data_IF_683882874533
#
_entry.id   IF_683882874533
#
_cell.length_a   1.000
_cell.length_b   1.000
_cell.length_c   1.000
_cell.angle_alpha   90.00
_cell.angle_beta   90.00
_cell.angle_gamma   90.00
#
_symmetry.space_group_name_H-M   'P 1'
#
loop_
_entity.id
_entity.type
_entity.pdbx_description
1 polymer ?
#
# COMPACT_ATOMS: atom_id res chain seq x y z
N UNK A 1 7.90 42.30 57.33
CA UNK A 1 7.82 40.68 56.92
C UNK A 1 7.43 40.63 55.61
N UNK A 2 8.25 40.12 54.90
CA UNK A 2 8.68 39.78 53.28
C UNK A 2 7.40 38.40 53.35
N UNK A 3 6.77 38.29 52.60
CA UNK A 3 6.43 36.68 52.29
C UNK A 3 5.95 36.71 50.44
N UNK A 4 6.63 35.59 50.12
CA UNK A 4 7.05 35.67 48.62
C UNK A 4 5.92 35.58 47.85
N UNK A 5 6.32 36.26 46.39
CA UNK A 5 5.70 35.68 45.25
C UNK A 5 6.83 34.90 44.53
N UNK A 6 5.96 33.68 44.17
CA UNK A 6 6.26 32.72 42.95
C UNK A 6 5.39 33.09 41.73
N UNK A 7 6.16 33.41 40.87
CA UNK A 7 5.28 33.47 39.35
C UNK A 7 4.34 31.71 38.78
N UNK A 8 3.75 31.59 38.55
CA UNK A 8 2.89 30.10 37.66
C UNK A 8 3.51 30.23 36.64
N UNK A 9 4.25 29.19 36.29
CA UNK A 9 4.61 29.15 34.58
C UNK A 9 3.78 28.08 34.19
N UNK A 10 3.28 28.73 32.94
CA UNK A 10 2.35 28.06 31.91
C UNK A 10 2.74 27.02 30.74
N UNK A 11 2.40 26.16 31.33
CA UNK A 11 2.72 24.52 30.32
C UNK A 11 1.65 24.82 29.26
N UNK A 12 1.93 25.27 28.09
CA UNK A 12 1.34 24.92 26.88
C UNK A 12 1.88 23.43 26.29
N UNK A 13 0.55 22.46 26.81
CA UNK A 13 0.78 20.78 26.32
C UNK A 13 0.43 21.38 24.83
N UNK A 14 0.79 20.95 24.01
CA UNK A 14 0.80 20.65 22.46
C UNK A 14 0.57 19.02 22.62
N UNK A 15 -1.13 19.22 22.47
CA UNK A 15 -1.64 18.01 21.99
C UNK A 15 -1.13 17.40 20.64
N UNK A 16 0.07 16.45 20.59
CA UNK A 16 -0.40 15.69 19.10
C UNK A 16 -0.91 14.19 19.18
N UNK A 17 -2.12 14.51 18.49
CA UNK A 17 -2.88 13.46 18.54
C UNK A 17 -2.30 12.32 17.39
N UNK A 18 -2.07 11.44 18.35
CA UNK A 18 -1.08 9.94 17.97
C UNK A 18 -2.58 9.10 16.94
N UNK A 19 -2.31 9.11 15.59
CA UNK A 19 -3.60 8.50 14.58
C UNK A 19 -2.86 7.11 14.73
N UNK A 20 -2.72 6.12 15.71
CA UNK A 20 -2.27 5.01 15.50
C UNK A 20 -3.03 4.49 14.22
N UNK A 21 -2.39 3.35 13.54
CA UNK A 21 -3.03 3.06 12.46
C UNK A 21 -4.31 1.84 12.90
N UNK A 22 -5.41 1.80 12.49
CA UNK A 22 -6.24 0.52 13.30
C UNK A 22 -6.06 -0.70 13.24
N UNK A 23 -5.50 -0.66 14.45
CA UNK A 23 -5.11 -2.06 14.79
C UNK A 23 -5.92 -3.16 14.94
N UNK A 24 -7.31 -3.15 13.77
CA UNK A 24 -7.87 -3.98 12.95
C UNK A 24 -7.45 -4.83 12.48
N UNK A 25 -7.27 -6.25 13.29
CA UNK A 25 -6.57 -7.70 12.85
C UNK A 25 -7.21 -7.97 11.75
N UNK A 26 -8.38 -7.12 11.27
CA UNK A 26 -9.12 -7.86 9.89
C UNK A 26 -9.69 -6.88 9.10
N UNK A 27 -9.95 -6.51 8.04
CA UNK A 27 -11.29 -5.58 7.22
C UNK A 27 -12.33 -6.15 7.30
N UNK A 28 -13.08 -5.26 7.73
CA UNK A 28 -14.68 -6.31 8.06
C UNK A 28 -15.55 -5.38 6.94
N UNK A 29 -15.36 -4.31 6.29
CA UNK A 29 -16.43 -3.66 5.46
C UNK A 29 -15.17 -3.41 4.28
N UNK A 30 -16.08 -2.81 2.87
CA UNK A 30 -15.36 -2.59 1.92
C UNK A 30 -16.27 -1.11 1.16
N UNK A 31 -16.45 -0.36 0.89
CA UNK A 31 -17.15 0.70 -0.18
C UNK A 31 -17.32 -0.06 -1.24
N UNK A 32 -18.94 -0.03 -1.70
CA UNK A 32 -19.22 -0.49 -3.32
C UNK A 32 -19.97 0.68 -3.82
N UNK A 33 -19.29 0.92 -5.35
CA UNK A 33 -20.38 1.70 -6.26
C UNK A 33 -20.34 1.31 -7.46
N UNK A 34 -21.17 1.69 -8.03
CA UNK A 34 -22.01 0.63 -9.53
C UNK A 34 -22.43 2.16 -10.00
N UNK A 35 -21.78 1.96 -11.39
CA UNK A 35 -22.66 2.86 -12.89
C UNK A 35 -23.73 2.18 -13.84
N UNK A 36 -24.86 3.07 -13.84
CA UNK A 36 -25.84 2.27 -14.94
C UNK A 36 -26.29 3.77 -15.62
N UNK A 37 -26.75 2.89 -16.71
CA UNK A 37 -27.05 1.74 -17.46
C UNK A 37 -26.23 1.22 -17.68
N UNK A 38 -26.43 -0.31 -18.06
CA UNK A 38 -25.00 -0.96 -18.77
C UNK A 38 -25.97 -2.55 -19.03
N UNK A 39 -25.61 -3.77 -19.87
CA UNK A 39 -26.44 -4.66 -20.37
C UNK A 39 -26.59 -5.92 -19.16
N UNK A 40 -28.08 -6.22 -19.42
CA UNK A 40 -28.85 -7.02 -18.67
C UNK A 40 -27.73 -8.58 -18.64
N UNK A 41 -26.47 -8.58 -19.34
CA UNK A 41 -25.78 -10.28 -19.14
C UNK A 41 -24.91 -9.94 -18.28
N UNK A 42 -24.57 -8.99 -18.13
CA UNK A 42 -23.37 -8.40 -17.44
C UNK A 42 -22.74 -9.22 -16.16
N UNK A 43 -23.79 -9.90 -15.39
CA UNK A 43 -23.45 -10.56 -14.07
C UNK A 43 -22.96 -12.13 -14.46
N UNK A 44 -23.15 -12.77 -15.44
CA UNK A 44 -22.43 -13.94 -15.70
C UNK A 44 -20.80 -13.82 -16.02
N UNK A 45 -20.54 -13.53 -16.67
CA UNK A 45 -19.49 -13.04 -17.53
C UNK A 45 -18.77 -12.52 -16.06
N UNK A 46 -19.16 -12.02 -15.32
CA UNK A 46 -18.04 -11.47 -13.87
C UNK A 46 -17.92 -12.54 -13.17
N UNK A 47 -18.80 -13.90 -13.07
CA UNK A 47 -18.54 -14.78 -12.16
C UNK A 47 -17.30 -15.67 -12.86
N UNK A 48 -17.15 -15.47 -14.50
CA UNK A 48 -16.37 -16.14 -14.81
C UNK A 48 -14.51 -15.22 -14.76
N UNK A 49 -14.77 -14.28 -15.01
CA UNK A 49 -13.68 -13.04 -14.48
C UNK A 49 -13.00 -13.59 -13.18
N UNK A 50 -13.79 -13.80 -12.40
CA UNK A 50 -13.58 -13.75 -11.11
C UNK A 50 -12.79 -14.87 -10.23
N UNK A 51 -13.68 -16.17 -10.98
CA UNK A 51 -13.42 -17.19 -11.24
C UNK A 51 -11.45 -17.91 -11.55
N UNK A 52 -11.82 -17.08 -13.09
CA UNK A 52 -10.38 -16.87 -13.58
C UNK A 52 -9.17 -16.18 -12.44
N UNK A 53 -9.21 -14.91 -11.88
CA UNK A 53 -7.95 -14.29 -11.11
C UNK A 53 -8.21 -15.56 -9.98
N UNK A 54 -9.41 -16.19 -9.26
CA UNK A 54 -9.13 -16.87 -7.67
C UNK A 54 -8.28 -18.12 -8.68
N UNK A 55 -8.66 -18.96 -9.60
CA UNK A 55 -7.55 -19.63 -10.02
C UNK A 55 -5.74 -19.08 -9.89
N UNK A 56 -5.68 -18.12 -10.48
CA UNK A 56 -4.68 -17.38 -10.48
C UNK A 56 -3.80 -16.91 -9.20
N UNK A 57 -4.51 -16.55 -8.35
CA UNK A 57 -3.95 -15.91 -6.90
C UNK A 57 -3.35 -17.16 -6.18
N UNK A 58 -3.95 -18.72 -6.71
CA UNK A 58 -3.74 -19.77 -5.98
C UNK A 58 -2.71 -20.24 -6.15
N UNK A 59 -1.84 -19.52 -7.40
CA UNK A 59 -0.25 -19.77 -8.14
C UNK A 59 0.68 -18.90 -7.79
N UNK A 60 0.09 -17.43 -6.95
CA UNK A 60 0.75 -16.28 -7.04
C UNK A 60 0.94 -15.75 -5.54
N UNK A 61 0.41 -16.49 -4.81
CA UNK A 61 0.82 -16.13 -3.61
C UNK A 61 2.16 -16.59 -2.63
N UNK A 62 3.14 -16.00 -2.68
CA UNK A 62 3.92 -15.57 -1.50
C UNK A 62 5.06 -14.66 -1.80
N UNK A 63 5.13 -13.49 -2.24
CA UNK A 63 5.84 -12.71 -3.16
C UNK A 63 6.11 -11.78 -1.83
N UNK A 64 5.12 -11.40 -1.17
CA UNK A 64 5.28 -10.28 -0.02
C UNK A 64 5.45 -8.43 -0.65
N UNK A 65 5.01 -8.55 -2.20
CA UNK A 65 4.33 -7.28 -2.92
C UNK A 65 2.88 -7.09 -3.26
N UNK A 66 2.45 -6.27 -3.37
CA UNK A 66 1.43 -5.50 -3.88
C UNK A 66 0.97 -6.76 -5.67
N UNK A 67 -0.02 -7.38 -5.25
CA UNK A 67 -0.93 -7.83 -6.56
C UNK A 67 -1.35 -6.75 -7.69
N UNK A 68 -1.10 -6.67 -8.73
CA UNK A 68 -1.80 -6.49 -9.33
C UNK A 68 -2.16 -7.19 -10.74
N UNK A 69 -3.60 -7.52 -11.08
CA UNK A 69 -3.96 -8.16 -12.27
C UNK A 69 -5.38 -7.66 -12.81
N UNK A 70 -4.91 -8.08 -13.76
CA UNK A 70 -6.32 -7.99 -14.71
C UNK A 70 -6.68 -9.32 -15.70
N UNK A 71 -8.09 -9.13 -15.69
CA UNK A 71 -8.72 -10.60 -16.42
C UNK A 71 -9.70 -9.86 -17.14
N UNK A 72 -9.84 -10.35 -18.44
CA UNK A 72 -10.58 -10.01 -19.37
C UNK A 72 -11.15 -11.43 -20.00
N UNK A 73 -12.28 -11.05 -20.44
CA UNK A 73 -13.34 -12.21 -20.68
C UNK A 73 -14.46 -11.08 -21.83
N UNK A 74 -14.65 -11.38 -22.93
CA UNK A 74 -15.55 -10.55 -24.11
C UNK A 74 -15.12 -9.02 -23.33
N UNK A 75 -16.39 -8.32 -23.43
CA UNK A 75 -16.63 -6.98 -23.61
C UNK A 75 -15.89 -6.71 -21.74
N UNK A 76 -15.41 -7.47 -20.78
CA UNK A 76 -15.36 -7.19 -19.43
C UNK A 76 -13.82 -7.39 -19.45
N UNK A 77 -13.52 -6.19 -18.51
CA UNK A 77 -12.10 -6.05 -18.34
C UNK A 77 -12.39 -5.68 -16.48
N UNK A 78 -11.69 -6.69 -15.87
CA UNK A 78 -11.79 -6.73 -14.53
C UNK A 78 -10.11 -6.54 -14.21
N UNK A 79 -9.91 -5.79 -13.05
CA UNK A 79 -8.67 -5.26 -12.37
C UNK A 79 -9.17 -5.64 -11.08
N UNK A 80 -7.90 -6.27 -10.45
CA UNK A 80 -7.74 -6.29 -8.76
C UNK A 80 -6.45 -5.56 -8.33
N UNK A 81 -6.24 -5.54 -7.41
CA UNK A 81 -5.41 -4.67 -6.49
C UNK A 81 -5.66 -5.21 -4.76
N UNK A 82 -4.70 -5.99 -4.30
CA UNK A 82 -4.42 -6.30 -2.99
C UNK A 82 -3.08 -6.17 -2.25
N UNK A 83 -3.05 -4.66 -1.92
CA UNK A 83 -1.59 -4.66 -1.14
C UNK A 83 -1.24 -5.74 0.06
N UNK A 84 0.63 -5.78 -0.17
CA UNK A 84 1.65 -6.29 0.32
C UNK A 84 1.33 -7.06 1.76
N UNK A 85 0.55 -6.13 2.99
CA UNK A 85 0.17 -6.75 3.81
C UNK A 85 -1.41 -7.66 3.88
N UNK A 86 -1.66 -7.64 2.83
CA UNK A 86 -3.20 -8.38 3.14
C UNK A 86 -2.90 -9.82 2.55
N UNK A 87 -4.06 -10.86 2.96
CA UNK A 87 -4.09 -11.68 2.71
C UNK A 87 -4.52 -11.97 1.01
N UNK A 88 -4.35 -12.22 0.04
CA UNK A 88 -5.37 -12.36 -1.52
C UNK A 88 -6.49 -13.06 -1.59
N UNK A 89 -6.16 -14.18 -0.90
CA UNK A 89 -7.25 -15.21 -0.60
C UNK A 89 -7.83 -14.78 -0.02
N UNK A 90 -8.17 -14.35 1.17
CA UNK A 90 -9.33 -14.12 2.15
C UNK A 90 -10.14 -12.63 1.26
N UNK A 91 -9.31 -11.62 0.66
CA UNK A 91 -9.90 -10.46 0.25
C UNK A 91 -10.26 -10.77 -1.54
N UNK A 92 -10.11 -11.92 -1.83
CA UNK A 92 -10.66 -12.00 -3.07
C UNK A 92 -11.56 -12.92 -2.73
N UNK A 93 -11.82 -14.11 -1.95
CA UNK A 93 -13.01 -14.57 -1.44
C UNK A 93 -14.34 -13.56 -0.45
N UNK A 94 -13.73 -12.84 -0.05
CA UNK A 94 -14.60 -11.92 0.91
C UNK A 94 -15.34 -10.72 -0.35
N UNK A 95 -14.78 -10.34 -1.23
CA UNK A 95 -14.94 -9.56 -2.18
C UNK A 95 -16.47 -10.09 -3.38
N UNK A 96 -15.55 -11.27 -3.55
CA UNK A 96 -16.09 -12.14 -4.76
C UNK A 96 -18.12 -11.88 -4.75
N UNK A 97 -18.52 -12.51 -3.59
CA UNK A 97 -20.12 -12.99 -3.08
C UNK A 97 -20.78 -11.16 -3.28
N UNK A 98 -20.02 -9.89 -3.08
CA UNK A 98 -20.56 -8.43 -3.58
C UNK A 98 -20.64 -8.03 -4.00
N UNK A 99 -20.06 -8.69 -4.97
CA UNK A 99 -19.70 -8.05 -6.70
C UNK A 99 -19.96 -9.23 -7.93
N UNK A 100 -19.84 -10.12 -7.35
CA UNK A 100 -21.02 -11.11 -8.22
C UNK A 100 -22.51 -11.31 -7.91
N UNK A 101 -23.00 -11.34 -6.29
CA UNK A 101 -24.50 -11.29 -6.66
C UNK A 101 -25.15 -10.17 -6.25
N UNK A 102 -25.83 -9.51 -6.83
CA UNK A 102 -26.51 -8.52 -7.81
C UNK A 102 -27.56 -8.00 -6.70
N UNK A 103 -27.32 -6.44 -6.72
CA UNK A 103 -27.97 -5.32 -7.11
C UNK A 103 -26.55 -4.54 -7.64
N UNK A 104 -25.41 -4.94 -7.56
CA UNK A 104 -24.35 -4.29 -7.34
C UNK A 104 -23.55 -4.18 -9.12
N UNK A 105 -24.18 -5.52 -9.71
CA UNK A 105 -23.41 -5.67 -10.92
C UNK A 105 -24.41 -6.35 -12.36
N UNK A 106 -25.63 -6.71 -12.05
CA UNK A 106 -26.82 -7.03 -12.73
C UNK A 106 -27.56 -5.38 -13.79
N UNK A 107 -27.15 -5.14 -15.06
CA UNK A 107 -27.33 -3.98 -15.41
C UNK A 107 -26.04 -3.17 -15.31
N UNK A 108 -25.39 -3.24 -14.64
CA UNK A 108 -24.18 -1.81 -14.44
C UNK A 108 -23.22 -1.82 -15.43
N UNK A 109 -22.78 -0.86 -16.58
CA UNK A 109 -21.90 -0.42 -17.38
C UNK A 109 -20.53 -0.82 -16.26
N UNK A 110 -20.50 -0.45 -15.19
CA UNK A 110 -19.11 -0.05 -14.28
C UNK A 110 -19.75 -0.52 -13.02
N UNK A 111 -18.50 -1.11 -12.22
CA UNK A 111 -18.46 -1.36 -10.93
C UNK A 111 -17.46 -1.66 -10.29
N UNK A 112 -17.25 -1.11 -9.02
CA UNK A 112 -15.95 -1.75 -7.95
C UNK A 112 -16.54 -1.64 -6.56
N UNK A 113 -15.29 -2.53 -5.64
CA UNK A 113 -15.23 -2.52 -4.48
C UNK A 113 -14.39 -2.35 -3.91
N UNK A 114 -13.84 -1.26 -2.90
CA UNK A 114 -12.81 -1.09 -2.58
C UNK A 114 -12.51 -0.93 -1.00
N UNK A 115 -11.38 -0.80 -0.11
CA UNK A 115 -10.93 -1.07 1.16
C UNK A 115 -9.63 -0.01 1.04
N UNK A 116 -10.14 1.39 1.38
CA UNK A 116 -9.15 3.03 1.00
C UNK A 116 -9.65 3.22 2.49
N UNK A 117 -8.68 4.97 1.92
CA UNK A 117 -9.02 5.87 2.96
C UNK A 117 -7.58 5.90 4.42
N UNK A 118 -8.40 7.04 5.40
CA UNK A 118 -7.58 7.39 6.27
C UNK A 118 -6.69 6.62 6.76
N UNK A 119 -5.86 6.43 7.31
CA UNK A 119 -4.75 5.78 7.91
C UNK A 119 -4.19 4.19 7.31
N UNK A 120 -4.54 4.04 5.98
CA UNK A 120 -3.94 3.29 4.74
C UNK A 120 -2.75 3.43 4.33
N UNK A 121 -1.85 3.02 3.86
CA UNK A 121 -0.80 2.92 2.85
C UNK A 121 -1.00 1.71 1.93
N UNK A 122 -0.67 2.23 0.86
CA UNK A 122 -0.68 1.17 -0.53
C UNK A 122 -0.57 -0.22 0.08
N UNK A 123 0.27 -1.09 0.94
CA UNK A 123 -0.32 -2.39 1.50
C UNK A 123 -1.27 -2.86 2.25
N UNK A 124 -1.78 -1.97 2.46
CA UNK A 124 -3.50 -2.15 3.25
C UNK A 124 -4.47 -1.89 2.35
N UNK A 125 -4.34 -1.15 1.28
CA UNK A 125 -6.08 -1.44 0.33
C UNK A 125 -5.91 -2.46 -0.78
N UNK A 126 -7.29 -2.60 -0.59
CA UNK A 126 -7.94 -3.87 -1.83
C UNK A 126 -9.03 -3.40 -2.36
N UNK A 127 -8.63 -3.72 -3.91
CA UNK A 127 -9.92 -3.09 -4.57
C UNK A 127 -10.08 -4.27 -5.73
N UNK A 128 -11.22 -3.90 -6.38
CA UNK A 128 -11.73 -4.60 -7.76
C UNK A 128 -12.39 -3.84 -7.91
N UNK A 129 -11.96 -3.61 -9.59
CA UNK A 129 -13.15 -2.58 -10.28
C UNK A 129 -13.31 -3.17 -11.73
N UNK A 130 -14.65 -3.65 -12.33
CA UNK A 130 -15.42 -4.51 -13.33
C UNK A 130 -15.44 -3.28 -14.22
N UNK A 131 -15.51 -3.05 -15.53
CA UNK A 131 -16.00 -2.72 -16.70
C UNK A 131 -16.69 -3.84 -17.42
N UNK A 132 -18.41 -3.55 -17.64
CA UNK A 132 -18.79 -4.56 -18.50
C UNK A 132 -19.03 -3.99 -20.04
N UNK A 133 -18.13 -2.92 -20.52
CA UNK A 133 -18.17 -2.48 -21.46
C UNK A 133 -16.82 -2.09 -22.39
N UNK A 134 -16.04 -2.56 -22.06
CA UNK A 134 -14.45 -2.84 -22.14
C UNK A 134 -13.89 -1.29 -21.96
N UNK A 135 -14.22 -0.68 -21.17
CA UNK A 135 -12.94 0.63 -20.44
C UNK A 135 -12.10 0.41 -19.73
N UNK A 136 -11.09 -0.17 -20.38
CA UNK A 136 -10.09 -0.87 -19.60
C UNK A 136 -9.63 0.74 -18.79
N UNK A 137 -9.65 1.95 -19.37
CA UNK A 137 -9.06 3.33 -19.17
C UNK A 137 -8.95 3.26 -17.46
N UNK A 138 -10.71 3.00 -17.29
CA UNK A 138 -11.72 3.40 -16.21
C UNK A 138 -10.66 2.51 -15.20
N UNK A 139 -10.64 1.23 -15.99
CA UNK A 139 -10.63 0.25 -14.57
C UNK A 139 -9.10 0.65 -14.60
N UNK A 140 -7.99 1.02 -14.82
CA UNK A 140 -6.57 1.38 -15.16
C UNK A 140 -6.63 2.00 -14.30
N UNK A 141 -7.82 3.18 -13.97
CA UNK A 141 -7.42 4.36 -12.89
C UNK A 141 -8.22 4.55 -11.98
N UNK A 142 -8.49 3.29 -11.29
CA UNK A 142 -9.03 2.56 -9.97
C UNK A 142 -7.83 2.04 -9.75
N UNK A 143 -6.96 1.41 -10.53
CA UNK A 143 -5.43 0.36 -10.15
C UNK A 143 -4.75 1.47 -9.89
N UNK A 144 -4.63 2.75 -10.45
CA UNK A 144 -3.97 3.20 -10.33
C UNK A 144 -3.86 4.73 -9.19
N UNK A 145 -4.93 4.70 -8.29
CA UNK A 145 -5.40 5.30 -7.39
C UNK A 145 -5.29 4.26 -6.03
N UNK A 146 -5.36 3.19 -6.19
CA UNK A 146 -5.22 2.42 -5.11
C UNK A 146 -3.74 2.02 -4.85
N UNK A 147 -3.01 2.09 -5.78
CA UNK A 147 -1.30 1.87 -6.00
C UNK A 147 -0.91 3.29 -5.00
N UNK A 148 -0.95 4.29 -5.47
CA UNK A 148 -0.95 5.86 -4.86
C UNK A 148 -1.90 5.67 -3.66
N UNK A 149 -2.08 4.59 -2.75
CA UNK A 149 -3.13 4.72 -1.52
C UNK A 149 -4.25 5.98 -1.79
N UNK A 150 -4.91 5.82 -2.33
CA UNK A 150 -6.24 6.82 -2.99
C UNK A 150 -6.81 5.78 -3.08
N UNK A 151 -8.54 6.18 -2.30
CA UNK A 151 -9.36 5.59 -3.21
C UNK A 151 -9.90 5.63 -4.78
N UNK A 152 -10.18 4.73 -5.07
CA UNK A 152 -10.60 5.12 -6.35
C UNK A 152 -11.78 6.07 -6.51
N UNK A 153 -11.64 7.09 -7.98
CA UNK A 153 -12.74 8.00 -8.44
C UNK A 153 -14.37 7.36 -8.45
N UNK A 154 -14.66 8.11 -7.56
CA UNK A 154 -16.62 7.92 -8.07
C UNK A 154 -16.96 9.33 -8.20
N UNK A 155 -18.26 9.51 -8.58
CA UNK A 155 -19.13 10.14 -9.59
C UNK A 155 -20.26 10.32 -8.44
N UNK A 156 -21.36 11.85 -9.50
CA UNK A 156 -22.31 11.80 -8.89
C UNK A 156 -23.45 10.94 -9.73
N UNK A 157 -23.09 10.05 -10.51
CA UNK A 157 -23.59 8.80 -11.39
C UNK A 157 -23.56 7.71 -10.70
N UNK A 158 -22.46 7.67 -9.68
CA UNK A 158 -22.36 6.37 -8.88
C UNK A 158 -23.28 6.50 -7.69
N UNK A 159 -23.63 4.70 -7.88
CA UNK A 159 -25.15 4.29 -6.86
C UNK A 159 -23.44 3.70 -5.28
N UNK A 160 -23.74 4.42 -4.72
CA UNK A 160 -22.11 4.44 -3.22
C UNK A 160 -23.25 3.46 -2.57
N UNK A 161 -22.74 1.99 -1.91
CA UNK A 161 -23.36 1.90 -0.33
C UNK A 161 -21.95 0.74 0.03
N UNK A 162 -22.16 0.00 1.05
CA UNK A 162 -21.51 -0.47 1.89
C UNK A 162 -21.17 -2.05 2.09
N UNK A 163 -20.18 -3.00 1.88
CA UNK A 163 -20.16 -4.37 2.26
C UNK A 163 -20.07 -4.40 3.14
N UNK A 164 -20.67 -5.44 4.44
CA UNK A 164 -20.36 -5.44 5.89
C UNK A 164 -19.84 -7.11 5.90
N UNK A 165 -19.28 -7.16 7.51
CA UNK A 165 -19.43 -8.29 8.11
C UNK A 165 -18.22 -8.95 6.65
N UNK A 166 -17.06 -8.83 5.90
CA UNK A 166 -16.28 -9.45 4.94
C UNK A 166 -14.85 -9.65 6.02
N UNK A 167 -14.72 -11.28 5.72
CA UNK A 167 -13.86 -11.54 6.18
C UNK A 167 -12.44 -11.69 5.25
N UNK A 168 -12.02 -10.59 5.83
CA UNK A 168 -10.47 -10.43 5.02
C UNK A 168 -8.80 -9.91 6.27
N UNK A 169 -7.82 -11.04 6.12
CA UNK A 169 -6.74 -10.70 6.93
C UNK A 169 -5.79 -10.23 6.59
N UNK A 170 -4.91 -9.96 7.53
CA UNK A 170 -3.72 -9.27 7.04
C UNK A 170 -2.79 -10.43 7.66
N UNK A 171 -1.80 -10.40 7.06
CA UNK A 171 0.02 -11.45 6.79
C UNK A 171 0.44 -11.64 8.21
N UNK A 172 0.17 -10.40 8.86
CA UNK A 172 0.91 -10.38 10.35
C UNK A 172 0.09 -11.26 11.29
N UNK A 173 -1.13 -11.67 10.58
CA UNK A 173 -2.06 -12.27 11.65
C UNK A 173 -2.54 -13.70 11.53
N UNK A 174 -1.51 -14.32 10.42
CA UNK A 174 -1.51 -15.63 9.80
C UNK A 174 -1.19 -16.69 11.08
N UNK A 175 -2.02 -18.04 11.40
CA UNK A 175 -1.37 -18.52 12.32
C UNK A 175 -0.59 -19.73 12.00
N UNK A 176 0.87 -18.88 13.18
CA UNK A 176 1.99 -20.10 12.73
C UNK A 176 3.47 -19.20 12.34
N UNK A 177 3.46 -17.73 12.53
CA UNK A 177 4.71 -17.29 12.08
C UNK A 177 4.95 -16.45 13.34
N UNK A 178 6.07 -17.06 13.87
CA UNK A 178 6.56 -16.49 15.28
C UNK A 178 7.37 -14.87 14.84
N UNK A 179 6.90 -14.04 16.06
CA UNK A 179 7.58 -12.93 15.93
C UNK A 179 9.10 -13.56 16.39
N UNK A 180 9.79 -13.43 15.67
CA UNK A 180 11.45 -13.17 16.05
C UNK A 180 12.07 -12.41 16.45
N UNK A 181 11.54 -11.78 17.68
CA UNK A 181 11.73 -10.90 18.50
C UNK A 181 13.47 -11.07 19.07
N UNK A 182 14.45 -11.03 18.16
CA UNK A 182 15.82 -11.00 18.13
C UNK A 182 16.53 -10.03 18.85
N UNK A 183 16.02 -10.40 20.09
CA UNK A 183 17.10 -9.05 20.76
C UNK A 183 18.52 -9.57 20.80
N UNK A 184 19.16 -8.79 20.30
CA UNK A 184 20.42 -8.95 20.46
C UNK A 184 21.48 -7.36 20.81
N UNK A 185 22.04 -7.21 21.44
CA UNK A 185 22.87 -6.53 22.33
C UNK A 185 24.32 -6.67 21.74
N UNK A 186 24.50 -6.13 20.82
CA UNK A 186 26.20 -6.42 20.34
C UNK A 186 26.59 -4.90 20.02
N UNK A 187 27.39 -4.15 20.79
CA UNK A 187 27.77 -3.34 20.39
C UNK A 187 28.79 -3.51 19.22
N UNK A 188 28.53 -2.59 17.89
CA UNK A 188 29.85 -2.87 16.19
C UNK A 188 29.73 -1.54 16.26
N UNK A 189 30.93 -1.66 15.72
CA UNK A 189 31.63 0.18 15.20
C UNK A 189 30.50 0.67 14.26
N UNK A 190 29.57 1.53 14.26
CA UNK A 190 28.68 2.11 13.73
C UNK A 190 28.09 1.67 12.67
N UNK A 191 27.28 0.62 13.00
CA UNK A 191 26.35 -0.62 12.26
C UNK A 191 25.73 0.47 11.43
N UNK A 192 25.40 -0.11 10.26
CA UNK A 192 24.28 -0.02 9.27
C UNK A 192 22.63 -0.25 10.03
N UNK A 193 21.62 0.30 10.26
CA UNK A 193 20.46 0.64 10.56
C UNK A 193 20.07 -0.71 10.19
N UNK A 194 19.04 -1.45 10.65
CA UNK A 194 18.00 -2.18 10.07
C UNK A 194 16.74 -1.36 9.26
N UNK A 195 16.89 -1.11 8.03
CA UNK A 195 15.72 -0.37 7.57
C UNK A 195 14.41 -1.11 7.16
N UNK A 196 13.77 -0.21 6.56
CA UNK A 196 12.38 -0.60 5.93
C UNK A 196 11.90 0.87 4.55
N UNK A 197 11.56 0.48 3.89
CA UNK A 197 10.99 1.50 2.77
C UNK A 197 9.88 1.92 3.08
N UNK A 198 9.32 3.19 2.55
CA UNK A 198 8.49 4.31 2.60
C UNK A 198 7.52 3.59 1.20
N UNK A 199 6.30 3.88 1.62
CA UNK A 199 5.32 2.80 0.43
C UNK A 199 4.75 4.07 0.60
N UNK A 200 3.57 4.26 -0.34
CA UNK A 200 2.25 5.37 -0.89
C UNK A 200 1.44 5.83 0.48
N UNK A 201 1.14 6.62 0.92
CA UNK A 201 0.03 6.83 2.02
C UNK A 201 1.25 6.80 3.49
N UNK A 202 2.31 6.22 3.61
CA UNK A 202 3.09 6.09 4.87
C UNK A 202 3.45 7.61 5.29
N UNK A 203 2.97 7.33 6.73
CA UNK A 203 3.42 8.40 7.49
C UNK A 203 4.33 7.49 8.77
N UNK A 204 5.17 8.93 9.07
CA UNK A 204 6.11 8.68 10.64
C UNK A 204 5.33 7.88 11.40
N UNK A 205 4.53 7.66 11.62
CA UNK A 205 3.34 6.96 12.55
C UNK A 205 3.07 5.42 12.43
N UNK A 206 2.65 5.36 11.30
CA UNK A 206 2.48 4.31 10.28
C UNK A 206 4.01 3.29 9.96
N UNK A 207 5.42 4.05 10.27
CA UNK A 207 6.85 3.64 9.71
C UNK A 207 7.35 2.91 11.58
N UNK A 208 6.89 3.79 12.00
CA UNK A 208 6.90 3.57 13.60
C UNK A 208 6.16 2.04 14.17
N UNK A 209 5.11 2.41 14.02
CA UNK A 209 4.55 0.94 14.30
C UNK A 209 4.98 -0.92 13.47
N UNK A 210 5.07 -0.18 11.52
CA UNK A 210 5.89 -1.34 11.03
C UNK A 210 6.98 -1.32 11.77
N UNK A 211 8.21 -0.65 11.97
CA UNK A 211 9.66 -1.15 12.68
C UNK A 211 9.18 -1.45 14.32
N UNK A 212 8.16 -1.33 14.97
CA UNK A 212 7.62 -1.91 15.96
C UNK A 212 8.65 -1.50 17.22
N UNK A 213 8.51 -0.16 17.08
CA UNK A 213 9.02 1.26 17.85
C UNK A 213 8.47 2.36 18.12
N UNK A 214 8.62 2.88 18.86
CA UNK A 214 7.64 4.51 19.59
C UNK A 214 7.88 5.40 18.25
N UNK A 215 7.51 6.34 17.98
CA UNK A 215 7.65 7.59 17.23
C UNK A 215 8.81 8.44 17.72
N UNK A 216 9.25 8.46 18.46
CA UNK A 216 10.21 9.29 19.17
C UNK A 216 11.11 8.53 18.87
N UNK A 217 11.49 7.35 19.24
CA UNK A 217 12.89 6.40 18.81
C UNK A 217 12.50 6.28 17.36
N UNK A 218 11.81 5.92 16.33
CA UNK A 218 11.83 6.25 14.92
C UNK A 218 12.18 8.03 14.71
N UNK A 219 12.07 9.02 15.31
CA UNK A 219 12.79 9.91 14.92
C UNK A 219 14.10 10.32 15.25
N UNK A 220 14.30 9.68 16.28
CA UNK A 220 16.29 9.70 17.27
C UNK A 220 16.75 8.55 15.88
N UNK A 221 16.26 7.67 15.33
CA UNK A 221 16.98 7.11 14.84
C UNK A 221 17.09 7.60 13.15
N UNK A 222 15.78 8.25 12.95
CA UNK A 222 16.18 8.74 11.27
C UNK A 222 16.62 10.67 11.46
N UNK A 223 17.36 11.05 12.58
CA UNK A 223 17.55 12.24 13.15
C UNK A 223 18.41 13.13 12.00
N UNK A 224 18.84 12.34 11.04
CA UNK A 224 19.87 12.64 10.20
C UNK A 224 18.98 13.35 8.61
N UNK A 225 17.44 13.43 9.08
CA UNK A 225 16.65 14.14 7.85
C UNK A 225 15.72 14.96 8.88
N UNK A 226 16.03 16.23 8.95
CA UNK A 226 15.09 16.86 10.08
C UNK A 226 13.75 17.34 9.57
N UNK A 227 13.68 17.10 8.06
CA UNK A 227 12.46 17.02 7.55
C UNK A 227 11.64 15.43 7.03
N UNK A 228 11.90 14.52 8.01
CA UNK A 228 11.58 13.16 6.98
C UNK A 228 10.25 13.30 7.23
N UNK A 229 9.72 13.30 8.25
CA UNK A 229 8.13 12.88 8.04
C UNK A 229 7.34 14.57 8.14
N UNK A 230 7.72 15.77 7.44
CA UNK A 230 6.99 16.72 6.70
C UNK A 230 7.25 15.82 5.06
N UNK A 231 8.27 15.75 4.43
CA UNK A 231 8.43 14.96 3.17
C UNK A 231 8.94 14.07 3.36
N UNK A 232 7.93 12.75 3.38
CA UNK A 232 8.52 11.55 2.98
C UNK A 232 8.50 10.78 1.64
N UNK A 233 9.26 10.52 1.14
CA UNK A 233 9.79 10.38 -0.17
C UNK A 233 9.55 8.84 -0.39
N UNK A 234 8.72 8.37 -1.30
CA UNK A 234 8.41 6.62 -1.54
C UNK A 234 9.46 6.13 -2.06
N UNK A 235 9.67 5.09 -1.68
CA UNK A 235 10.93 4.40 -2.03
C UNK A 235 12.12 4.65 -1.21
N UNK A 236 12.31 5.86 -1.07
CA UNK A 236 13.28 5.88 0.44
C UNK A 236 13.69 4.97 1.10
N UNK A 237 14.56 4.73 2.24
CA UNK A 237 14.62 3.86 3.01
C UNK A 237 15.06 4.83 4.49
N UNK A 238 14.33 4.79 5.71
CA UNK A 238 14.44 4.82 6.76
C UNK A 238 14.54 3.82 7.69
N UNK A 239 15.38 4.08 8.95
CA UNK A 239 15.79 3.16 9.99
C UNK A 239 14.72 3.18 10.85
N UNK A 240 14.94 1.47 10.99
CA UNK A 240 13.95 1.18 12.43
C UNK A 240 14.71 1.18 13.73
N UNK A 241 16.10 0.87 13.56
CA UNK A 241 17.09 1.14 14.67
C UNK A 241 18.21 1.91 14.78
N UNK A 242 19.45 1.95 15.34
CA UNK A 242 20.23 2.87 15.51
C UNK A 242 21.13 3.09 14.66
N UNK A 243 21.55 3.82 13.77
CA UNK A 243 22.76 3.32 12.87
C UNK A 243 22.50 4.16 11.92
N UNK A 244 23.15 4.15 10.76
CA UNK A 244 23.01 4.81 9.55
C UNK A 244 22.65 4.25 8.57
N UNK A 245 22.10 4.71 7.19
CA UNK A 245 21.64 3.65 5.83
C UNK A 245 22.55 3.19 5.63
N UNK A 246 22.97 2.25 4.97
CA UNK A 246 23.88 1.48 3.90
C UNK A 246 23.81 2.49 3.27
N UNK A 247 25.11 2.47 1.89
CA UNK A 247 25.36 3.22 0.94
C UNK A 247 24.44 2.31 -0.27
N UNK A 248 23.71 3.15 -0.50
CA UNK A 248 22.52 2.21 -1.63
C UNK A 248 22.70 2.14 -3.31
N UNK A 249 23.66 3.39 -3.38
CA UNK A 249 23.71 2.70 -4.66
C UNK A 249 24.38 2.00 -5.44
N UNK A 250 23.68 1.57 -7.16
CA UNK A 250 24.37 0.34 -7.15
C UNK A 250 25.48 0.71 -7.82
N UNK A 251 26.14 -0.43 -7.50
CA UNK A 251 27.75 -0.76 -8.05
C UNK A 251 27.89 -1.08 -9.29
N UNK A 252 28.61 -0.88 -10.20
CA UNK A 252 28.77 -2.02 -11.68
C UNK A 252 28.80 -3.25 -11.19
N UNK A 253 28.49 -4.45 -11.91
CA UNK A 253 28.93 -5.63 -11.76
C UNK A 253 30.59 -5.86 -11.54
N UNK A 254 30.99 -6.85 -11.06
CA UNK A 254 32.61 -7.18 -11.73
C UNK A 254 33.16 -7.22 -12.97
N UNK A 255 32.20 -7.88 -13.77
CA UNK A 255 32.61 -7.55 -15.23
C UNK A 255 32.52 -6.41 -15.74
N UNK A 256 32.32 -5.01 -14.95
CA UNK A 256 32.49 -3.77 -15.96
C UNK A 256 30.74 -2.98 -16.31
N UNK A 257 29.75 -4.09 -15.96
CA UNK A 257 28.63 -3.92 -16.88
C UNK A 257 27.89 -2.96 -15.72
N UNK A 258 26.80 -2.24 -16.22
CA UNK A 258 26.28 -1.25 -15.03
C UNK A 258 25.30 -2.18 -14.36
N UNK A 259 24.88 -2.42 -12.77
CA UNK A 259 23.79 -2.71 -12.33
C UNK A 259 22.30 -2.31 -13.00
N UNK A 260 22.00 -3.76 -13.02
CA UNK A 260 20.45 -3.68 -13.64
C UNK A 260 19.29 -4.05 -12.52
N UNK A 261 18.07 -3.18 -12.83
CA UNK A 261 17.21 -3.55 -12.33
C UNK A 261 15.36 -4.03 -13.02
N UNK A 262 14.83 -4.90 -12.42
CA UNK A 262 13.93 -5.60 -12.82
C UNK A 262 12.80 -4.39 -12.21
N UNK A 263 12.16 -3.88 -13.11
CA UNK A 263 10.95 -3.33 -12.60
C UNK A 263 10.01 -3.95 -12.24
N UNK A 264 9.26 -3.98 -10.76
CA UNK A 264 8.40 -4.25 -10.25
C UNK A 264 6.99 -3.83 -10.65
N UNK A 265 5.97 -4.77 -9.69
CA UNK A 265 4.86 -4.06 -9.60
C UNK A 265 4.41 -2.74 -8.76
N UNK A 266 4.19 -1.57 -9.31
CA UNK A 266 3.96 -0.04 -8.89
C UNK A 266 5.28 0.96 -8.57
N UNK A 267 5.76 0.04 -9.22
CA UNK A 267 7.28 0.78 -9.26
C UNK A 267 7.10 2.24 -10.50
N UNK A 268 7.53 3.30 -9.73
CA UNK A 268 7.96 4.96 -10.45
C UNK A 268 9.78 4.95 -10.71
N UNK A 269 9.84 5.41 -11.87
CA UNK A 269 11.09 6.05 -11.79
C UNK A 269 11.27 6.58 -10.04
N UNK A 270 10.71 7.68 -9.46
CA UNK A 270 11.36 8.11 -8.82
C UNK A 270 11.29 6.91 -7.37
N UNK A 271 10.61 6.44 -7.23
CA UNK A 271 10.66 5.08 -6.41
C UNK A 271 11.73 4.34 -6.66
N UNK A 272 12.07 4.06 -7.61
CA UNK A 272 13.63 3.10 -8.22
C UNK A 272 14.70 3.88 -7.60
N UNK A 273 14.73 5.44 -8.18
CA UNK A 273 16.13 6.18 -7.45
C UNK A 273 16.21 6.16 -6.45
N UNK A 274 14.90 6.41 -5.58
CA UNK A 274 14.85 7.20 -3.95
C UNK A 274 15.38 5.75 -3.09
N UNK A 275 15.54 4.54 -3.74
CA UNK A 275 15.52 3.27 -3.29
C UNK A 275 16.64 3.03 -3.44
N UNK A 276 17.15 3.63 -4.53
CA UNK A 276 18.84 3.35 -4.83
C UNK A 276 19.56 4.34 -5.00
N UNK A 277 19.58 5.48 -3.57
CA UNK A 277 20.12 6.64 -3.53
C UNK A 277 20.42 7.66 -4.39
N UNK A 278 19.91 7.47 -5.77
CA UNK A 278 19.67 8.38 -6.90
C UNK A 278 18.60 9.22 -6.99
N UNK A 279 18.76 10.11 -7.76
CA UNK A 279 17.78 11.32 -8.09
C UNK A 279 17.19 10.62 -9.60
N UNK A 280 16.13 11.27 -9.78
CA UNK A 280 15.14 10.57 -11.08
C UNK A 280 15.58 10.84 -11.79
N UNK A 281 16.06 12.27 -12.61
CA UNK A 281 17.18 12.38 -13.15
C UNK A 281 18.62 11.36 -13.57
N UNK A 282 19.39 10.96 -12.41
CA UNK A 282 20.06 9.90 -12.54
C UNK A 282 19.28 8.87 -13.67
N UNK A 283 18.16 8.19 -12.77
CA UNK A 283 17.75 6.90 -13.62
C UNK A 283 16.92 7.01 -14.96
N UNK A 284 16.42 8.44 -15.60
CA UNK A 284 16.52 8.88 -17.12
C UNK A 284 17.66 9.16 -17.79
N UNK A 285 18.96 9.49 -17.26
CA UNK A 285 20.00 9.46 -17.74
C UNK A 285 20.92 8.42 -18.06
N UNK A 286 20.51 7.17 -17.10
CA UNK A 286 21.13 5.95 -17.42
C UNK A 286 20.53 5.12 -18.58
N UNK A 287 19.58 5.49 -18.68
CA UNK A 287 18.67 4.54 -19.28
C UNK A 287 18.24 5.65 -20.74
N UNK A 288 19.25 6.04 -21.02
CA UNK A 288 19.19 7.23 -22.26
C UNK A 288 19.21 6.31 -23.83
N UNK A 289 19.73 5.14 -23.20
CA UNK A 289 20.58 4.21 -24.74
C UNK A 289 19.59 2.51 -24.34
N UNK A 290 18.93 2.70 -23.30
CA UNK A 290 17.86 1.50 -23.48
C UNK A 290 17.16 1.79 -24.76
N UNK A 291 16.98 0.59 -25.50
CA UNK A 291 15.44 0.60 -26.69
C UNK A 291 14.63 -0.20 -25.79
#
# INVERSE_FOLDING_TARGET
MTERQVPNSTHHGSQHSETHMPGDAHLSSADIARWSPGEAESGLNAVVAFDSLRHHLGEATDSGENIILFASVHNIVLGLYVGASVDAASAVSALAPGLVDSPHTTGASRSLAQICGQGRNSEHIVGVAISFENDLAAVQSCLASWSRAECAPTDDSSEISTLTDLNIWTRSDLPGRPLTRHSHTHLHPRSECKAIKVVPGDSCASLASKCGVSGANFERYNSYDKRLCSKLAVGKPVCCSPGKLPDLRPKPKPSGECATYTVKSSDTCADIAASNGLETTDVVEFNRKTW
#
